data_IF_167019687712
#
_entry.id   IF_167019687712
#
_cell.length_a   1.000
_cell.length_b   1.000
_cell.length_c   1.000
_cell.angle_alpha   90.00
_cell.angle_beta   90.00
_cell.angle_gamma   90.00
#
_symmetry.space_group_name_H-M   'P 1'
#
loop_
_entity.id
_entity.type
_entity.pdbx_description
1 polymer ?
#
# COMPACT_ATOMS: atom_id res chain seq x y z
N UNK A 1 11.73 -9.10 -6.29
CA UNK A 1 10.89 -9.00 -7.76
C UNK A 1 9.01 -8.61 -6.04
N UNK A 2 8.76 -7.54 -6.07
CA UNK A 2 7.25 -7.70 -5.59
C UNK A 2 5.89 -8.60 -6.11
N UNK A 3 5.50 -9.28 -5.46
CA UNK A 3 4.60 -9.81 -6.43
C UNK A 3 3.16 -9.86 -5.87
N UNK A 4 1.86 -10.39 -6.12
CA UNK A 4 0.31 -9.79 -5.56
C UNK A 4 0.31 -11.53 -5.92
N UNK A 5 -0.27 -12.03 -4.56
CA UNK A 5 -0.84 -12.89 -4.43
C UNK A 5 -2.63 -13.17 -4.50
N UNK A 6 -2.94 -13.80 -5.73
CA UNK A 6 -4.58 -13.55 -6.17
C UNK A 6 -4.94 -14.44 -4.76
N UNK A 7 -4.61 -15.65 -4.35
CA UNK A 7 -5.29 -16.31 -3.51
C UNK A 7 -5.77 -15.98 -2.35
N UNK A 8 -5.00 -14.52 -2.09
CA UNK A 8 -4.56 -13.92 -0.68
C UNK A 8 -6.06 -12.84 -1.03
N UNK A 9 -5.46 -11.90 -2.19
CA UNK A 9 -6.53 -11.06 -2.84
C UNK A 9 -8.24 -11.72 -2.82
N UNK A 10 -8.48 -13.02 -3.51
CA UNK A 10 -8.76 -13.62 -3.43
C UNK A 10 -10.29 -14.02 -2.21
N UNK A 11 -9.55 -14.69 -1.17
CA UNK A 11 -9.42 -14.73 0.59
C UNK A 11 -9.94 -13.78 1.30
N UNK A 12 -9.17 -12.34 1.38
CA UNK A 12 -9.90 -11.18 1.69
C UNK A 12 -10.89 -10.55 1.24
N UNK A 13 -10.93 -10.01 -0.23
CA UNK A 13 -12.28 -9.23 -0.71
C UNK A 13 -13.27 -10.53 -1.36
N UNK A 14 -13.20 -12.06 -1.28
CA UNK A 14 -14.34 -12.30 -1.56
C UNK A 14 -14.23 -12.63 -3.34
N UNK A 15 -13.53 -12.16 -3.99
CA UNK A 15 -13.47 -11.88 -5.44
C UNK A 15 -12.68 -12.05 -6.35
N UNK A 16 -12.91 -12.63 -7.44
CA UNK A 16 -11.24 -13.43 -8.46
C UNK A 16 -11.12 -11.76 -8.69
N UNK A 17 -9.39 -11.55 -8.34
CA UNK A 17 -8.64 -10.76 -9.40
C UNK A 17 -8.92 -10.25 -10.52
N UNK A 18 -9.24 -11.12 -11.59
CA UNK A 18 -9.75 -10.36 -12.91
C UNK A 18 -10.77 -10.86 -13.20
N UNK A 19 -11.62 -10.69 -12.40
CA UNK A 19 -13.16 -10.15 -12.22
C UNK A 19 -13.70 -8.27 -12.58
N UNK A 20 -15.05 -8.25 -13.29
CA UNK A 20 -15.36 -6.97 -12.82
C UNK A 20 -15.66 -6.15 -11.51
N UNK A 21 -15.31 -7.15 -10.50
CA UNK A 21 -15.75 -6.44 -9.15
C UNK A 21 -14.01 -6.47 -8.79
N UNK A 22 -13.20 -7.54 -9.25
CA UNK A 22 -11.78 -7.16 -8.50
C UNK A 22 -11.49 -6.15 -9.29
N UNK A 23 -11.19 -5.69 -10.34
CA UNK A 23 -11.07 -4.49 -11.09
C UNK A 23 -11.46 -3.57 -10.39
N UNK A 24 -12.54 -3.24 -9.93
CA UNK A 24 -12.89 -2.03 -9.28
C UNK A 24 -12.42 -1.89 -7.75
N UNK A 25 -12.01 -3.04 -7.34
CA UNK A 25 -11.31 -3.24 -5.81
C UNK A 25 -9.90 -2.91 -6.24
N UNK A 26 -9.06 -3.08 -7.63
CA UNK A 26 -7.89 -2.51 -7.82
C UNK A 26 -7.99 -0.93 -8.14
N UNK A 27 -9.11 -0.49 -8.57
CA UNK A 27 -9.08 0.67 -8.78
C UNK A 27 -8.87 1.90 -7.37
N UNK A 28 -10.21 0.95 -6.91
CA UNK A 28 -9.97 1.67 -5.50
C UNK A 28 -9.04 1.93 -4.84
N UNK A 29 -8.07 0.53 -4.76
CA UNK A 29 -6.97 0.66 -4.05
C UNK A 29 -5.83 1.40 -4.72
N UNK A 30 -5.81 1.67 -6.20
CA UNK A 30 -4.63 2.46 -6.60
C UNK A 30 -5.29 4.46 -6.55
N UNK A 31 -6.43 4.22 -6.67
CA UNK A 31 -6.81 5.84 -6.20
C UNK A 31 -6.40 6.11 -5.05
N UNK A 32 -6.70 5.54 -3.58
CA UNK A 32 -6.39 5.59 -2.28
C UNK A 32 -4.77 5.62 -2.54
N UNK A 33 -4.11 4.50 -2.74
CA UNK A 33 -2.63 5.30 -2.82
C UNK A 33 -2.14 6.22 -3.82
N UNK A 34 -2.81 6.59 -4.84
CA UNK A 34 -2.87 8.06 -5.39
C UNK A 34 -2.75 9.21 -4.27
N UNK A 35 -3.83 8.84 -3.66
CA UNK A 35 -4.57 9.76 -2.80
C UNK A 35 -3.11 10.28 -0.86
N UNK A 36 -2.98 8.94 -0.97
CA UNK A 36 -1.87 8.88 0.25
C UNK A 36 -0.44 9.08 -0.35
N UNK A 37 -0.40 8.99 -1.61
CA UNK A 37 0.89 9.74 -2.32
C UNK A 37 1.20 11.50 -2.39
N UNK A 38 -0.45 11.92 -2.52
CA UNK A 38 -0.86 13.36 -2.75
C UNK A 38 -0.62 14.12 -1.41
N UNK A 39 -0.93 13.04 -0.25
CA UNK A 39 -0.71 13.53 1.13
C UNK A 39 0.55 13.94 1.90
N UNK A 40 1.44 12.57 1.44
CA UNK A 40 2.52 12.68 1.91
C UNK A 40 3.43 14.48 1.80
N UNK A 41 2.90 14.71 0.41
CA UNK A 41 3.57 16.14 -0.39
C UNK A 41 3.21 17.12 0.83
N UNK A 42 1.43 17.25 1.25
CA UNK A 42 1.39 18.12 2.28
C UNK A 42 1.56 18.05 3.49
N UNK A 43 2.34 17.07 3.57
CA UNK A 43 2.46 16.81 5.34
C UNK A 43 0.62 16.35 6.70
N UNK A 44 0.21 16.17 5.72
CA UNK A 44 -1.32 15.95 6.60
C UNK A 44 -1.45 14.62 7.43
N UNK A 45 -1.05 14.21 7.44
CA UNK A 45 -0.47 12.64 8.05
C UNK A 45 0.81 12.14 8.71
N UNK A 46 0.96 11.27 9.59
CA UNK A 46 2.30 10.99 9.92
C UNK A 46 2.83 10.01 9.43
N UNK A 47 4.00 9.73 9.52
CA UNK A 47 4.72 8.08 8.43
C UNK A 47 4.03 7.17 9.40
N UNK A 48 3.61 7.30 10.00
CA UNK A 48 3.10 6.00 10.67
C UNK A 48 1.43 6.16 10.24
N UNK A 49 1.15 6.41 10.48
CA UNK A 49 -0.69 6.48 9.98
C UNK A 49 -0.51 6.42 8.47
N UNK A 50 0.32 6.77 7.57
CA UNK A 50 0.21 6.27 6.15
C UNK A 50 0.68 5.25 6.19
N UNK A 51 2.25 4.48 6.81
CA UNK A 51 2.50 3.67 6.50
C UNK A 51 1.12 2.33 6.66
N UNK A 52 0.58 2.80 7.99
CA UNK A 52 -0.68 1.25 8.19
C UNK A 52 -2.17 1.42 7.45
N UNK A 53 -2.36 3.02 6.74
CA UNK A 53 -3.12 2.39 5.20
C UNK A 53 -2.64 1.63 4.29
N UNK A 54 -1.56 1.94 3.87
CA UNK A 54 -0.62 1.12 2.88
C UNK A 54 -0.31 -0.27 3.13
N UNK A 55 -0.02 -0.38 4.31
CA UNK A 55 0.40 -2.02 4.67
C UNK A 55 -1.31 -2.70 4.85
N UNK A 56 -2.49 -2.17 4.99
CA UNK A 56 -3.94 -2.96 4.96
C UNK A 56 -4.16 -2.54 3.46
N UNK A 57 -3.58 -2.07 2.42
CA UNK A 57 -3.81 -2.13 1.42
C UNK A 57 -2.86 -3.68 0.55
N UNK A 58 -1.85 -3.40 0.80
CA UNK A 58 -0.75 -4.67 0.74
C UNK A 58 -1.03 -5.69 1.02
N UNK A 59 -1.32 -5.85 2.41
CA UNK A 59 -1.85 -7.07 2.60
C UNK A 59 -3.64 -7.70 2.09
N UNK A 60 -3.75 -6.68 1.59
CA UNK A 60 -5.30 -7.41 0.58
C UNK A 60 -4.85 -7.72 -1.05
N UNK A 61 -3.54 -7.30 -0.95
CA UNK A 61 -2.99 -8.14 -2.12
C UNK A 61 -2.29 -9.08 -2.01
N UNK A 62 -1.88 -9.32 -1.42
CA UNK A 62 -0.72 -10.32 -0.44
C UNK A 62 0.67 -9.95 -0.99
N UNK A 63 0.73 -8.44 -0.71
CA UNK A 63 2.35 -7.87 -1.24
C UNK A 63 3.14 -7.77 -0.14
N UNK A 64 3.23 -8.85 0.64
CA UNK A 64 3.54 -9.68 2.28
C UNK A 64 5.54 -8.43 1.88
N UNK A 65 5.96 -8.48 1.52
CA UNK A 65 7.07 -7.56 1.28
C UNK A 65 7.24 -6.29 2.05
N UNK A 66 5.88 -5.61 0.84
CA UNK A 66 5.62 -4.10 1.08
C UNK A 66 4.57 -4.12 2.43
N UNK A 67 3.73 -5.28 2.99
CA UNK A 67 3.68 -4.65 4.48
C UNK A 67 4.32 -5.09 5.58
N UNK A 68 5.25 -5.42 5.36
CA UNK A 68 6.31 -5.85 6.49
C UNK A 68 7.36 -4.65 6.10
N UNK A 69 7.45 -3.53 5.33
CA UNK A 69 8.01 -2.45 4.86
C UNK A 69 7.06 -1.09 5.89
N UNK A 70 6.12 -1.33 5.43
CA UNK A 70 4.86 -0.29 6.31
C UNK A 70 4.90 -0.88 7.84
N UNK A 71 5.19 -2.29 8.48
CA UNK A 71 4.96 -2.84 9.41
C UNK A 71 6.27 -1.69 10.05
N UNK A 72 7.37 -2.24 9.32
CA UNK A 72 8.91 -1.57 9.87
C UNK A 72 8.66 -0.05 10.00
N UNK A 73 8.14 0.42 9.32
CA UNK A 73 7.64 1.90 9.12
C UNK A 73 6.84 2.48 10.46
N UNK A 74 5.81 1.87 10.74
CA UNK A 74 5.03 1.74 11.87
C UNK A 74 5.82 1.59 13.09
N UNK A 75 6.44 0.72 13.27
CA UNK A 75 7.16 0.13 14.80
C UNK A 75 8.23 1.01 14.60
N UNK A 76 9.14 1.97 13.86
CA UNK A 76 10.08 2.31 14.46
C UNK A 76 9.74 4.19 13.57
N UNK A 77 8.52 4.29 13.70
CA UNK A 77 8.27 5.69 13.33
C UNK A 77 9.16 6.64 14.46
N UNK A 78 9.12 6.41 16.01
CA UNK A 78 10.14 7.52 16.54
C UNK A 78 11.68 7.61 15.97
N UNK A 79 11.66 6.59 15.47
CA UNK A 79 13.47 6.47 15.42
C UNK A 79 13.82 7.18 13.95
N UNK A 80 13.04 6.78 13.01
CA UNK A 80 13.04 6.99 11.18
C UNK A 80 12.95 8.46 11.52
N UNK A 81 14.11 8.90 10.78
CA UNK A 81 14.03 10.35 10.03
C UNK A 81 12.48 10.58 9.21
N UNK A 82 11.43 11.62 9.76
CA UNK A 82 10.76 12.12 8.70
C UNK A 82 10.50 11.77 7.78
N UNK A 83 11.40 12.47 7.05
CA UNK A 83 11.27 12.58 5.70
C UNK A 83 12.01 11.43 5.16
N UNK A 84 12.72 10.90 5.35
CA UNK A 84 12.99 9.25 4.63
C UNK A 84 12.17 8.22 4.95
N UNK A 85 11.34 8.29 5.65
CA UNK A 85 9.90 7.70 6.31
C UNK A 85 9.13 8.17 4.62
N UNK A 86 8.66 9.49 4.79
CA UNK A 86 8.24 10.04 3.74
C UNK A 86 8.61 9.01 2.36
N UNK A 87 9.86 9.47 2.05
CA UNK A 87 10.43 9.13 0.61
C UNK A 87 10.35 7.24 0.45
N UNK A 88 10.33 6.74 1.82
CA UNK A 88 9.73 5.17 1.37
C UNK A 88 8.68 4.76 1.16
N UNK A 89 7.71 5.50 2.13
CA UNK A 89 6.27 5.81 1.93
C UNK A 89 5.44 5.74 0.32
N UNK A 90 6.47 6.77 -0.05
CA UNK A 90 6.08 7.61 -2.16
C UNK A 90 6.83 6.29 -2.64
N UNK A 91 7.63 5.29 -2.35
CA UNK A 91 8.86 4.79 -3.41
C UNK A 91 7.94 3.11 -3.29
N UNK A 92 6.77 2.81 -2.21
CA UNK A 92 6.59 1.54 -1.66
C UNK A 92 4.82 1.57 -2.60
N UNK A 93 4.44 2.85 -2.49
CA UNK A 93 2.72 3.60 -3.15
C UNK A 93 3.30 3.35 -4.17
N UNK A 94 4.04 3.57 -4.97
CA UNK A 94 4.55 4.00 -6.45
C UNK A 94 4.45 2.26 -7.22
N UNK A 95 4.99 1.54 -6.47
CA UNK A 95 5.44 -0.33 -6.46
C UNK A 95 4.22 -0.54 -6.30
N UNK A 96 3.45 -0.68 -5.67
CA UNK A 96 2.02 -1.17 -5.28
C UNK A 96 0.97 -0.71 -6.50
N UNK A 97 1.37 0.20 -6.85
CA UNK A 97 0.28 1.14 -7.71
C UNK A 97 0.34 -0.11 -9.43
N UNK A 98 2.13 0.12 -9.14
CA UNK A 98 2.45 -0.77 -10.53
C UNK A 98 1.97 -2.05 -10.28
N UNK A 99 1.78 -2.82 -9.73
CA UNK A 99 1.64 -4.09 -9.27
C UNK A 99 -0.11 -4.76 -9.52
N UNK A 100 -0.81 -3.23 -9.45
CA UNK A 100 -2.09 -3.08 -9.07
C UNK A 100 -3.06 -2.97 -10.45
N UNK A 101 -2.36 -2.11 -11.29
CA UNK A 101 -2.95 -1.32 -12.12
C UNK A 101 -2.58 -1.86 -14.00
N UNK A 102 -2.41 -3.25 -13.38
CA UNK A 102 -1.66 -4.17 -14.37
C UNK A 102 -3.36 -4.70 -15.22
#
# INVERSE_FOLDING_TARGET
MYEIDESVFLLVTGTSYQSELGIRFRQIAVRTLRQISDGLVQDKESNKELAHKIKGIALSFGANEIARICLKLEQYDAVIRAHLGKEILSNISNALICLIDV
#
